data_IF_591735549509
#
_entry.id   IF_591735549509
#
_cell.length_a   1.000
_cell.length_b   1.000
_cell.length_c   1.000
_cell.angle_alpha   90.00
_cell.angle_beta   90.00
_cell.angle_gamma   90.00
#
_symmetry.space_group_name_H-M   'P 1'
#
loop_
_entity.id
_entity.type
_entity.pdbx_description
1 polymer ?
#
# COMPACT_ATOMS: atom_id res chain seq x y z
N UNK A 1 -1.90 -8.98 20.90
CA UNK A 1 -2.64 -8.94 19.22
C UNK A 1 -1.48 -8.36 18.48
N UNK A 2 -1.67 -7.13 18.65
CA UNK A 2 -0.55 -6.17 18.03
C UNK A 2 0.28 -6.96 17.01
N UNK A 3 1.03 -8.11 17.73
CA UNK A 3 2.44 -8.55 17.12
C UNK A 3 1.92 -9.79 15.75
N UNK A 4 0.64 -10.01 16.19
CA UNK A 4 0.61 -11.63 15.15
C UNK A 4 0.49 -11.33 13.63
N UNK A 5 -0.30 -10.19 13.10
CA UNK A 5 -0.56 -9.77 12.15
C UNK A 5 0.69 -8.80 11.77
N UNK A 6 1.72 -8.39 12.23
CA UNK A 6 3.11 -8.12 11.80
C UNK A 6 3.98 -9.09 11.67
N UNK A 7 3.99 -10.03 12.27
CA UNK A 7 4.66 -11.20 11.69
C UNK A 7 3.99 -12.41 10.66
N UNK A 8 2.72 -12.82 10.57
CA UNK A 8 2.23 -13.04 9.93
C UNK A 8 2.53 -12.37 8.46
N UNK A 9 2.00 -11.51 8.17
CA UNK A 9 2.82 -9.82 7.19
C UNK A 9 4.10 -10.41 6.96
N UNK A 10 5.42 -10.24 7.84
CA UNK A 10 6.71 -10.28 7.95
C UNK A 10 6.93 -12.29 6.94
N UNK A 11 6.05 -13.01 7.63
CA UNK A 11 6.49 -14.48 6.53
C UNK A 11 5.74 -13.91 5.15
N UNK A 12 4.98 -13.88 5.26
CA UNK A 12 4.19 -14.25 3.68
C UNK A 12 4.97 -12.96 3.12
N UNK A 13 4.98 -12.09 3.18
CA UNK A 13 5.94 -10.84 2.62
C UNK A 13 7.67 -11.89 1.91
N UNK A 14 8.06 -12.50 3.01
CA UNK A 14 9.09 -13.43 2.80
C UNK A 14 8.82 -14.55 1.61
N UNK A 15 8.07 -15.07 1.86
CA UNK A 15 7.16 -16.11 0.89
C UNK A 15 7.00 -15.37 -0.48
N UNK A 16 6.57 -14.05 -1.19
CA UNK A 16 6.64 -13.27 -1.56
C UNK A 16 7.51 -13.30 -2.42
N UNK A 17 9.08 -13.03 -2.20
CA UNK A 17 10.01 -12.62 -2.62
C UNK A 17 11.08 -13.86 -2.94
N UNK A 18 10.90 -14.92 -1.80
CA UNK A 18 11.81 -16.26 -1.73
C UNK A 18 10.93 -18.01 -2.13
N UNK A 19 9.98 -17.80 -3.23
CA UNK A 19 9.26 -18.51 -3.77
C UNK A 19 9.35 -18.85 -5.23
N UNK A 20 8.89 -19.80 -5.62
CA UNK A 20 8.42 -20.37 -6.90
C UNK A 20 7.03 -19.56 -7.15
N UNK A 21 7.28 -18.53 -8.00
CA UNK A 21 5.44 -17.94 -9.07
C UNK A 21 4.29 -18.55 -8.17
N UNK A 22 4.41 -19.57 -8.42
CA UNK A 22 2.95 -20.27 -7.84
C UNK A 22 2.86 -20.08 -6.22
N UNK A 23 3.83 -20.23 -5.46
CA UNK A 23 3.89 -20.02 -3.97
C UNK A 23 3.88 -18.35 -3.80
N UNK A 24 4.44 -17.44 -4.50
CA UNK A 24 4.50 -16.22 -4.20
C UNK A 24 2.96 -15.52 -4.50
N UNK A 25 2.12 -15.95 -5.56
CA UNK A 25 0.52 -15.75 -6.07
C UNK A 25 0.12 -15.75 -4.42
N UNK A 26 0.23 -17.79 -3.90
CA UNK A 26 -0.58 -18.51 -2.77
C UNK A 26 -0.16 -17.09 -1.74
N UNK A 27 0.92 -16.82 -1.30
CA UNK A 27 1.78 -16.17 -0.52
C UNK A 27 0.60 -14.63 -0.53
N UNK A 28 0.83 -14.11 -1.44
CA UNK A 28 -0.21 -12.71 -1.61
C UNK A 28 -1.65 -12.83 -1.53
N UNK A 29 -2.04 -13.74 -1.96
CA UNK A 29 -3.46 -13.84 -1.71
C UNK A 29 -3.95 -14.02 0.14
N UNK A 30 -3.13 -15.18 0.17
CA UNK A 30 -3.05 -15.48 2.50
C UNK A 30 -2.60 -13.78 3.10
N UNK A 31 -2.00 -13.09 2.15
CA UNK A 31 -1.91 -12.03 2.83
C UNK A 31 -2.85 -10.76 2.51
N UNK A 32 -3.36 -11.24 1.53
CA UNK A 32 -4.59 -9.91 1.52
C UNK A 32 -6.12 -11.28 2.13
N UNK A 33 -6.23 -12.03 2.81
CA UNK A 33 -7.19 -12.87 3.59
C UNK A 33 -6.73 -12.02 5.18
N UNK A 34 -5.69 -12.51 5.50
CA UNK A 34 -4.81 -11.27 6.89
C UNK A 34 -5.86 -9.82 6.80
N UNK A 35 -5.29 -9.12 5.48
CA UNK A 35 -5.72 -7.66 5.50
C UNK A 35 -7.21 -7.97 6.24
N UNK A 36 -8.11 -8.65 5.28
CA UNK A 36 -9.94 -8.50 5.78
C UNK A 36 -9.73 -9.43 7.14
N UNK A 37 -9.19 -10.05 7.37
CA UNK A 37 -9.51 -10.07 9.20
C UNK A 37 -9.10 -9.61 10.51
N UNK A 38 -8.07 -8.51 9.90
CA UNK A 38 -7.59 -7.61 10.84
C UNK A 38 -8.05 -5.54 10.68
N UNK A 39 -8.10 -5.06 11.79
CA UNK A 39 -8.85 -3.55 11.27
C UNK A 39 -8.11 -2.94 10.08
N UNK A 40 -8.74 -1.94 9.28
CA UNK A 40 -7.69 -1.51 7.91
C UNK A 40 -7.18 -0.69 8.60
N UNK A 41 -6.90 0.46 9.89
CA UNK A 41 -5.83 0.75 10.20
C UNK A 41 -4.60 -0.19 10.02
N UNK A 42 -4.63 -1.15 10.63
CA UNK A 42 -3.43 -2.26 11.46
C UNK A 42 -2.81 -2.71 9.85
N UNK A 43 -3.78 -3.34 8.94
CA UNK A 43 -3.25 -3.74 7.80
C UNK A 43 -2.92 -2.87 6.91
N UNK A 44 -2.99 -1.45 7.09
CA UNK A 44 -2.67 -0.42 6.06
C UNK A 44 -0.72 -0.07 7.18
N UNK A 45 -0.78 -0.13 8.21
CA UNK A 45 0.36 0.09 8.71
C UNK A 45 1.33 -0.99 8.40
N UNK A 46 0.93 -2.64 8.76
CA UNK A 46 1.13 -3.51 8.76
C UNK A 46 2.01 -3.59 6.62
N UNK A 47 1.43 -3.34 5.76
CA UNK A 47 1.83 -3.29 4.62
C UNK A 47 2.71 -1.66 4.01
N UNK A 48 2.39 -1.00 5.39
CA UNK A 48 2.99 0.58 4.42
C UNK A 48 4.68 0.23 4.95
N UNK A 49 5.12 -0.23 6.04
CA UNK A 49 5.86 -0.23 6.62
C UNK A 49 7.12 -1.81 6.26
N UNK A 50 6.96 -2.14 5.61
CA UNK A 50 7.70 -3.41 5.20
C UNK A 50 7.59 -3.99 3.78
N UNK A 51 6.67 -3.36 3.13
CA UNK A 51 6.33 -4.15 1.54
C UNK A 51 6.53 -2.34 0.24
N UNK A 52 6.22 -1.74 1.01
CA UNK A 52 6.67 -0.40 0.08
C UNK A 52 7.56 -0.03 -0.30
N UNK A 53 8.61 0.13 0.55
CA UNK A 53 10.01 0.35 -0.15
C UNK A 53 10.89 -0.92 -0.15
N UNK A 54 10.33 -1.88 -0.38
CA UNK A 54 11.33 -3.37 -0.67
C UNK A 54 11.63 -3.45 -1.80
N UNK A 55 13.36 -3.99 -1.59
CA UNK A 55 13.88 -4.06 -2.64
C UNK A 55 13.69 -5.34 -4.14
N UNK A 56 12.50 -5.85 -3.59
CA UNK A 56 11.77 -7.06 -4.37
C UNK A 56 10.59 -6.43 -5.03
N UNK A 57 10.60 -6.52 -6.46
CA UNK A 57 9.56 -6.05 -7.17
C UNK A 57 8.01 -6.80 -6.58
N UNK A 58 8.26 -8.37 -6.66
CA UNK A 58 7.38 -8.89 -6.35
C UNK A 58 6.22 -8.38 -5.23
N UNK A 59 7.42 -8.14 -4.09
CA UNK A 59 7.01 -7.56 -2.72
C UNK A 59 5.90 -6.36 -2.71
N UNK A 60 6.85 -5.37 -3.63
CA UNK A 60 6.07 -3.87 -3.61
C UNK A 60 4.60 -4.27 -4.89
N UNK A 61 4.72 -4.81 -5.69
CA UNK A 61 3.64 -5.32 -6.54
C UNK A 61 2.57 -5.94 -5.69
N UNK A 62 2.66 -6.78 -4.85
CA UNK A 62 1.71 -7.29 -4.08
C UNK A 62 0.88 -6.64 -3.21
N UNK A 63 2.01 -5.51 -2.23
CA UNK A 63 1.36 -4.76 -1.05
C UNK A 63 0.94 -3.68 -2.05
N UNK A 64 1.30 -2.85 -3.42
CA UNK A 64 0.64 -2.18 -4.17
C UNK A 64 -0.65 -2.46 -4.21
N UNK A 65 -1.04 -4.02 -4.54
CA UNK A 65 -2.23 -4.18 -4.76
C UNK A 65 -3.30 -4.52 -3.52
N UNK A 66 -3.08 -4.83 -2.84
CA UNK A 66 -3.46 -4.77 -1.62
C UNK A 66 -3.73 -3.33 -0.84
N UNK A 67 -3.09 -2.55 -1.28
CA UNK A 67 -3.48 -0.70 -0.34
C UNK A 67 -4.33 -0.52 -1.22
N UNK A 68 -4.83 -1.05 -2.64
CA UNK A 68 -5.35 -0.31 -3.44
C UNK A 68 -6.73 -0.82 -3.00
N UNK A 69 -6.83 -1.76 -2.89
CA UNK A 69 -8.31 -3.06 -2.69
C UNK A 69 -8.49 -2.42 -1.19
N UNK A 70 -7.48 -2.27 -0.17
CA UNK A 70 -8.17 -1.82 1.09
C UNK A 70 -8.67 -0.05 0.92
N UNK A 71 -7.48 0.93 -0.07
CA UNK A 71 -7.93 2.17 -0.08
C UNK A 71 -9.55 2.25 -0.53
N UNK A 72 -9.77 1.27 -1.54
CA UNK A 72 -11.37 1.09 -2.61
C UNK A 72 -12.15 1.02 -0.91
N UNK A 73 -12.09 -0.27 -0.75
CA UNK A 73 -13.00 -0.86 0.78
C UNK A 73 -13.55 0.44 1.18
N UNK A 74 -12.13 1.08 2.05
CA UNK A 74 -12.08 2.43 3.05
C UNK A 74 -12.93 3.41 2.15
N UNK A 75 -12.38 3.87 1.19
CA UNK A 75 -13.38 5.39 0.02
C UNK A 75 -12.32 6.47 0.43
N UNK A 76 -12.48 6.94 0.01
CA UNK A 76 -11.54 8.48 0.02
C UNK A 76 -11.80 9.45 0.84
N UNK A 77 -13.26 9.33 1.46
CA UNK A 77 -13.65 10.20 2.31
C UNK A 77 -13.41 9.68 4.17
N UNK A 78 -13.42 8.59 4.16
CA UNK A 78 -12.73 7.61 5.24
C UNK A 78 -11.65 7.74 5.41
N UNK A 79 -10.58 6.94 4.68
CA UNK A 79 -9.26 7.43 4.62
C UNK A 79 -8.86 9.47 4.77
N UNK A 80 -9.63 10.37 4.11
CA UNK A 80 -9.45 11.60 4.49
C UNK A 80 -9.48 11.95 6.12
N UNK A 81 -10.23 11.14 6.66
CA UNK A 81 -10.56 11.32 8.21
C UNK A 81 -9.76 10.79 8.88
N UNK A 82 -8.39 9.90 8.38
CA UNK A 82 -7.93 9.17 9.26
C UNK A 82 -6.09 9.76 9.91
N UNK A 83 -5.62 9.05 10.72
CA UNK A 83 -4.14 10.01 11.18
C UNK A 83 -3.33 9.35 10.04
N UNK A 84 -3.87 8.37 9.12
CA UNK A 84 -2.34 7.99 8.34
C UNK A 84 -3.02 8.47 6.90
N UNK A 85 -3.80 9.69 6.83
CA UNK A 85 -4.03 10.53 5.11
C UNK A 85 -2.96 10.71 4.57
N UNK A 86 -2.19 11.89 5.30
CA UNK A 86 -0.82 12.15 4.63
C UNK A 86 0.27 10.79 4.18
N UNK A 87 0.48 10.32 5.32
CA UNK A 87 1.18 9.11 4.84
C UNK A 87 0.84 8.03 3.76
N UNK A 88 -0.10 7.93 3.96
CA UNK A 88 -1.47 7.18 2.59
C UNK A 88 -0.77 8.32 1.76
N UNK A 89 -0.94 9.45 0.94
CA UNK A 89 -0.53 10.18 0.15
C UNK A 89 0.68 10.23 -0.59
N UNK A 90 1.67 10.33 0.61
CA UNK A 90 3.08 9.64 0.73
C UNK A 90 3.67 8.46 -0.23
N UNK A 91 2.74 7.69 0.47
CA UNK A 91 3.13 6.00 -0.59
C UNK A 91 2.22 5.80 -1.52
N UNK A 92 1.23 6.62 -1.72
CA UNK A 92 0.26 6.29 -3.19
C UNK A 92 1.30 6.96 -4.19
N UNK A 93 1.83 8.00 -3.81
CA UNK A 93 2.59 9.11 -4.46
C UNK A 93 4.31 8.24 -4.91
N UNK A 94 5.01 7.47 -3.75
CA UNK A 94 5.89 6.88 -3.81
C UNK A 94 5.59 5.61 -5.23
N UNK A 95 4.16 5.01 -4.80
CA UNK A 95 4.44 3.67 -5.44
C UNK A 95 3.77 3.65 -7.35
N UNK A 96 2.99 5.33 -6.98
CA UNK A 96 3.01 5.85 -8.76
C UNK A 96 4.13 6.17 -9.92
N UNK A 97 5.53 6.37 -8.99
CA UNK A 97 6.87 6.67 -9.84
C UNK A 97 7.61 5.15 -9.14
N UNK A 98 7.08 4.15 -8.69
CA UNK A 98 8.05 3.05 -9.35
C UNK A 98 8.69 2.16 -10.30
N UNK A 99 9.81 1.46 -10.12
CA UNK A 99 10.36 1.17 -11.08
C UNK A 99 9.53 0.03 -12.40
N UNK A 100 8.97 -0.24 -12.02
CA UNK A 100 7.98 -1.74 -12.10
C UNK A 100 6.32 -1.11 -12.49
N UNK A 101 5.71 -1.66 -13.14
CA UNK A 101 4.73 -1.22 -14.55
C UNK A 101 3.50 -1.42 -13.27
N UNK A 102 3.43 -2.72 -13.02
CA UNK A 102 1.87 -2.81 -12.25
C UNK A 102 2.32 -2.36 -10.90
N UNK A 103 3.10 -2.17 -10.18
CA UNK A 103 3.11 -1.32 -8.92
C UNK A 103 2.61 0.41 -9.07
N UNK A 104 3.29 0.82 -10.62
CA UNK A 104 3.05 1.80 -10.90
C UNK A 104 1.79 2.15 -11.37
N UNK A 105 0.89 1.44 -11.64
CA UNK A 105 -0.40 0.89 -12.03
C UNK A 105 -1.32 1.44 -10.94
N UNK A 106 -0.61 0.88 -9.88
CA UNK A 106 -1.44 0.56 -8.76
C UNK A 106 -1.73 1.79 -8.36
N UNK A 107 -0.36 2.50 -7.97
CA UNK A 107 0.31 3.76 -7.56
C UNK A 107 -0.40 4.99 -8.35
N UNK A 108 -0.70 4.56 -9.44
CA UNK A 108 -1.67 6.06 -9.88
C UNK A 108 -3.29 5.91 -9.63
N UNK A 109 -3.96 4.21 -9.19
CA UNK A 109 -5.26 4.83 -9.28
C UNK A 109 -5.43 5.07 -8.05
N UNK A 110 -4.27 4.44 -7.16
CA UNK A 110 -4.78 5.01 -5.37
C UNK A 110 -4.37 6.83 -5.90
N UNK A 111 -3.49 7.25 -6.61
CA UNK A 111 -3.38 8.51 -6.41
C UNK A 111 -4.80 9.34 -7.32
N UNK A 112 -4.83 8.60 -8.35
CA UNK A 112 -6.58 9.69 -8.83
C UNK A 112 -7.66 9.52 -8.01
N UNK A 113 -7.76 8.66 -6.84
CA UNK A 113 -8.67 8.14 -5.91
C UNK A 113 -8.53 9.55 -5.24
N UNK A 114 -7.46 9.59 -4.69
CA UNK A 114 -7.10 10.50 -3.96
C UNK A 114 -7.46 12.15 -4.53
N UNK A 115 -7.13 12.21 -5.46
CA UNK A 115 -6.90 13.89 -5.84
C UNK A 115 -8.97 13.82 -5.87
N UNK A 116 -9.81 13.26 -5.92
CA UNK A 116 -10.85 13.29 -5.69
C UNK A 116 -11.78 13.77 -4.70
N UNK A 117 -10.41 14.37 -3.51
CA UNK A 117 -10.95 14.77 -2.01
C UNK A 117 -10.20 16.17 -1.88
N UNK A 118 -10.56 17.60 -1.60
CA UNK A 118 -9.88 18.16 -1.85
C UNK A 118 -8.71 18.52 -0.19
N UNK A 119 -9.09 17.63 0.53
CA UNK A 119 -7.50 17.22 2.11
C UNK A 119 -5.98 16.87 1.24
N UNK A 120 -6.56 15.56 0.33
CA UNK A 120 -5.68 15.48 -0.51
C UNK A 120 -4.82 15.74 -1.72
N UNK A 121 -6.13 16.67 -2.32
CA UNK A 121 -5.54 17.62 -3.06
C UNK A 121 -4.25 18.14 -2.76
N UNK A 122 -4.68 18.85 -1.54
CA UNK A 122 -3.52 19.88 -0.98
C UNK A 122 -2.44 19.10 -0.80
N UNK A 123 -2.71 18.04 0.25
CA UNK A 123 -1.26 17.47 0.26
C UNK A 123 -0.40 16.60 -0.77
N UNK A 124 -1.46 16.59 -1.87
CA UNK A 124 -0.38 16.15 -2.96
C UNK A 124 0.45 17.02 -4.15
N UNK A 125 -0.17 18.34 -3.79
CA UNK A 125 0.57 19.58 -4.14
C UNK A 125 1.63 19.92 -3.68
N UNK A 126 1.55 19.80 -2.02
CA UNK A 126 2.74 20.17 -1.09
C UNK A 126 4.12 19.33 -1.56
N UNK A 127 3.48 17.69 -1.61
CA UNK A 127 4.60 17.38 -2.24
C UNK A 127 5.12 17.37 -3.55
N UNK A 128 4.73 17.95 -4.23
CA UNK A 128 5.27 18.38 -5.48
C UNK A 128 6.43 19.41 -5.48
N UNK A 129 5.24 20.40 -4.85
CA UNK A 129 5.80 21.61 -4.80
C UNK A 129 7.48 21.49 -4.08
N UNK A 130 7.82 20.48 -3.04
CA UNK A 130 9.29 20.34 -2.52
C UNK A 130 10.35 19.26 -3.60
N UNK A 131 10.21 18.58 -4.55
CA UNK A 131 10.61 18.13 -5.13
C UNK A 131 11.59 18.91 -6.82
N UNK A 132 10.73 20.04 -7.14
CA UNK A 132 11.09 21.29 -7.33
C UNK A 132 11.59 22.60 -6.81
N UNK A 133 13.02 21.94 -5.96
CA UNK A 133 13.88 22.72 -5.29
C UNK A 133 15.36 21.77 -5.34
#
# INVERSE_FOLDING_TARGET
>A
MDSEADEVAAVLLHMVWNSPEFIQKAACQNLGMMVETVTPARATTALMDRGVKSRYVQVRKCVAELLLSLMEKMGVTKLAGTPRAERLATVAGTLAQDSHKDTRHYGHEMVKMLLSHQKFKMLLEQSLSTHDL
#
